data_IF_935810411544
#
_entry.id   IF_935810411544
#
_cell.length_a   1.000
_cell.length_b   1.000
_cell.length_c   1.000
_cell.angle_alpha   90.00
_cell.angle_beta   90.00
_cell.angle_gamma   90.00
#
_symmetry.space_group_name_H-M   'P 1'
#
loop_
_entity.id
_entity.type
_entity.pdbx_description
1 polymer ?
#
# COMPACT_ATOMS: atom_id res chain seq x y z
N UNK A 1 23.80 9.39 -9.87
CA UNK A 1 22.77 8.46 -9.94
C UNK A 1 22.81 7.45 -10.58
N UNK A 2 22.80 6.53 -10.34
CA UNK A 2 23.12 4.64 -11.07
C UNK A 2 22.33 4.73 -12.05
N UNK A 3 23.14 4.15 -13.02
CA UNK A 3 22.56 3.86 -14.07
C UNK A 3 21.13 3.11 -14.42
N UNK A 4 21.08 2.35 -13.59
CA UNK A 4 20.23 1.55 -13.11
C UNK A 4 18.88 2.55 -12.63
N UNK A 5 18.47 3.53 -12.03
CA UNK A 5 17.89 4.19 -11.68
C UNK A 5 17.31 4.88 -12.92
N UNK A 6 17.89 5.34 -13.53
CA UNK A 6 17.64 6.06 -15.16
C UNK A 6 16.78 5.20 -16.08
N UNK A 7 17.08 3.87 -15.87
CA UNK A 7 16.24 3.39 -16.94
C UNK A 7 15.29 2.67 -15.96
N UNK A 8 14.82 2.67 -14.89
CA UNK A 8 13.56 2.69 -14.21
C UNK A 8 12.72 4.48 -14.64
N UNK A 9 10.90 3.64 -15.30
CA UNK A 9 10.27 4.73 -15.74
C UNK A 9 10.24 5.84 -14.21
N UNK A 10 10.27 6.93 -14.01
CA UNK A 10 9.23 7.69 -12.94
C UNK A 10 8.27 7.20 -12.36
N UNK A 11 6.97 6.94 -13.61
CA UNK A 11 5.96 6.25 -13.37
C UNK A 11 5.72 5.11 -12.53
N UNK A 12 6.95 3.88 -12.82
CA UNK A 12 7.09 2.88 -11.79
C UNK A 12 7.39 3.23 -10.80
N UNK A 13 8.69 4.01 -10.21
CA UNK A 13 8.84 4.46 -9.25
C UNK A 13 7.42 4.54 -8.44
N UNK A 14 6.88 5.95 -8.86
CA UNK A 14 5.74 6.01 -8.28
C UNK A 14 4.39 4.84 -8.09
N UNK A 15 3.95 4.18 -8.99
CA UNK A 15 2.98 2.90 -8.68
C UNK A 15 3.83 1.89 -7.99
N UNK A 16 5.10 1.73 -7.72
CA UNK A 16 5.23 0.61 -6.85
C UNK A 16 5.19 1.63 -5.20
N UNK A 17 6.12 2.66 -5.33
CA UNK A 17 6.19 3.96 -3.71
C UNK A 17 4.64 3.77 -3.23
N UNK A 18 3.64 3.86 -3.87
CA UNK A 18 2.52 3.97 -3.61
C UNK A 18 1.88 2.70 -3.31
N UNK A 19 1.75 1.57 -3.60
CA UNK A 19 1.86 0.14 -3.26
C UNK A 19 2.43 0.46 -2.08
N UNK A 20 3.59 0.60 -1.99
CA UNK A 20 3.82 0.36 -0.57
C UNK A 20 3.53 0.84 0.42
N UNK A 21 3.32 2.26 0.40
CA UNK A 21 2.90 3.08 1.46
C UNK A 21 1.56 2.74 2.16
N UNK A 22 0.47 2.22 1.00
CA UNK A 22 -0.82 1.73 1.22
C UNK A 22 -0.69 0.12 2.58
N UNK A 23 0.72 -0.55 2.14
CA UNK A 23 0.34 -1.60 3.00
C UNK A 23 1.51 -1.27 4.04
N UNK A 24 1.93 -0.26 4.24
CA UNK A 24 2.22 0.48 5.56
C UNK A 24 1.47 1.08 6.86
N UNK A 25 0.61 1.96 5.83
CA UNK A 25 -0.68 2.17 6.25
C UNK A 25 -1.87 0.74 7.06
N UNK A 26 -1.31 -0.65 6.46
CA UNK A 26 -2.50 -1.42 6.74
C UNK A 26 -1.60 -1.99 7.83
N UNK A 27 -0.47 -2.04 7.88
CA UNK A 27 0.75 -2.97 9.03
C UNK A 27 0.43 -1.50 10.30
N UNK A 28 0.65 -0.66 9.78
CA UNK A 28 0.33 0.69 11.13
C UNK A 28 -0.86 0.33 11.70
N UNK A 29 -1.94 0.05 11.43
CA UNK A 29 -3.26 -0.54 11.51
C UNK A 29 -3.57 -1.73 11.84
N UNK A 30 -2.50 -2.37 12.06
CA UNK A 30 -2.11 -4.11 12.60
C UNK A 30 -3.38 -5.27 12.00
N UNK A 31 -3.53 -4.52 10.57
CA UNK A 31 -3.78 -5.80 9.62
C UNK A 31 -2.67 -6.53 9.63
N UNK A 32 -2.32 -8.04 9.63
CA UNK A 32 -1.22 -8.74 8.87
C UNK A 32 -2.20 -9.80 7.55
N UNK A 33 -0.59 -10.36 6.65
CA UNK A 33 -0.92 -11.13 5.67
C UNK A 33 -2.36 -10.99 4.51
N UNK A 34 -2.75 -11.63 4.37
CA UNK A 34 -4.07 -12.04 3.23
C UNK A 34 -5.31 -10.85 3.85
N UNK A 35 -5.20 -10.68 5.10
CA UNK A 35 -6.55 -9.25 5.82
C UNK A 35 -5.67 -7.92 5.16
N UNK A 36 -4.46 -7.38 5.55
CA UNK A 36 -3.85 -6.20 4.85
C UNK A 36 -3.77 -6.57 3.40
N UNK A 37 -3.39 -7.71 2.43
CA UNK A 37 -4.06 -7.87 0.80
C UNK A 37 -5.19 -7.34 0.16
N UNK A 38 -5.90 -7.84 1.33
CA UNK A 38 -7.78 -7.91 0.80
C UNK A 38 -7.60 -6.29 0.90
N UNK A 39 -7.42 -5.55 2.38
CA UNK A 39 -7.90 -4.21 2.58
C UNK A 39 -7.19 -3.52 1.10
N UNK A 40 -5.99 -3.56 1.30
CA UNK A 40 -5.13 -2.65 0.39
C UNK A 40 -5.74 -2.47 -1.11
N UNK A 41 -6.20 -3.76 -1.41
CA UNK A 41 -6.92 -3.79 -2.92
C UNK A 41 -8.27 -3.40 -2.64
N UNK A 42 -8.95 -3.66 -1.34
CA UNK A 42 -10.37 -3.18 -1.19
C UNK A 42 -10.65 -1.78 -1.36
N UNK A 43 -9.63 -0.78 -0.75
CA UNK A 43 -9.33 0.59 -0.42
C UNK A 43 -8.13 1.27 -1.23
N UNK A 44 -7.67 0.81 -2.39
CA UNK A 44 -6.99 1.25 -3.41
C UNK A 44 -7.73 2.30 -4.27
N UNK A 45 -9.11 2.48 -4.22
CA UNK A 45 -9.22 3.77 -4.48
C UNK A 45 -9.63 5.03 -3.85
N UNK A 46 -9.64 5.15 -2.47
CA UNK A 46 -9.85 5.85 -1.57
C UNK A 46 -8.96 6.24 -1.45
N UNK A 47 -7.29 5.84 -1.34
CA UNK A 47 -6.20 6.34 -1.26
C UNK A 47 -6.12 6.46 0.29
N UNK A 48 -6.94 5.72 1.26
CA UNK A 48 -6.89 5.54 2.67
C UNK A 48 -7.86 4.46 3.61
N UNK A 49 -6.67 3.64 4.00
CA UNK A 49 -7.91 2.89 4.96
C UNK A 49 -8.91 3.31 5.95
N UNK A 50 -9.60 3.06 6.82
CA UNK A 50 -10.59 3.46 7.79
C UNK A 50 -9.74 3.80 9.05
N UNK A 51 -10.16 4.20 9.94
CA UNK A 51 -9.05 4.12 11.14
C UNK A 51 -9.35 3.37 11.98
N UNK A 52 -10.50 2.48 12.18
CA UNK A 52 -11.12 1.31 12.68
C UNK A 52 -10.97 -0.12 11.81
N UNK A 53 -10.44 -0.38 11.05
CA UNK A 53 -10.13 -1.23 9.69
C UNK A 53 -10.20 -2.37 10.41
N UNK A 54 -9.33 -2.70 11.51
CA UNK A 54 -9.17 -3.88 12.27
C UNK A 54 -10.68 -4.52 12.67
N UNK A 55 -11.18 -3.41 13.26
CA UNK A 55 -12.48 -3.84 13.91
C UNK A 55 -13.58 -4.31 12.90
N UNK A 56 -13.46 -3.80 11.81
CA UNK A 56 -14.25 -3.86 10.76
C UNK A 56 -13.97 -5.26 9.95
N UNK A 57 -12.75 -5.69 9.84
CA UNK A 57 -12.32 -7.21 9.95
C UNK A 57 -11.93 -8.49 10.51
N UNK A 58 -12.48 -8.43 11.88
CA UNK A 58 -13.23 -8.94 12.66
C UNK A 58 -14.18 -9.71 12.91
#
# INVERSE_FOLDING_TARGET
VSEVLISVPVTTIHKFARKSWRYMDAYNKGLEGRTAEWTVNKYKSHHRLPENIERIMN
#
